data_IF_629771764173
#
_entry.id   IF_629771764173
#
_cell.length_a   1.000
_cell.length_b   1.000
_cell.length_c   1.000
_cell.angle_alpha   90.00
_cell.angle_beta   90.00
_cell.angle_gamma   90.00
#
_symmetry.space_group_name_H-M   'P 1'
#
loop_
_entity.id
_entity.type
_entity.pdbx_description
1 polymer ?
#
# COMPACT_ATOMS: atom_id res chain seq x y z
N UNK A 1 -47.55 -40.63 26.55
CA UNK A 1 -47.04 -40.78 25.66
C UNK A 1 -47.79 -40.37 24.29
N UNK A 2 -47.26 -39.12 23.94
CA UNK A 2 -47.95 -38.83 22.44
C UNK A 2 -46.68 -37.90 22.00
N UNK A 3 -46.23 -39.03 20.90
CA UNK A 3 -45.36 -38.97 19.94
C UNK A 3 -45.48 -37.27 19.23
N UNK A 4 -44.96 -36.57 19.18
CA UNK A 4 -45.58 -35.20 18.37
C UNK A 4 -44.72 -35.63 16.94
N UNK A 5 -45.14 -36.13 16.05
CA UNK A 5 -44.87 -36.23 14.70
C UNK A 5 -43.89 -35.35 13.77
N UNK A 6 -42.61 -35.39 13.80
CA UNK A 6 -41.59 -34.65 13.29
C UNK A 6 -41.76 -34.45 11.67
N UNK A 7 -42.87 -33.38 11.38
CA UNK A 7 -42.64 -32.73 10.15
C UNK A 7 -41.46 -32.77 8.87
N UNK A 8 -41.58 -33.75 8.22
CA UNK A 8 -40.34 -34.61 7.77
C UNK A 8 -40.19 -32.81 6.01
N UNK A 9 -39.56 -32.09 6.57
CA UNK A 9 -39.32 -31.06 5.40
C UNK A 9 -39.00 -29.43 5.97
N UNK A 10 -39.06 -29.43 7.12
CA UNK A 10 -38.68 -27.84 7.59
C UNK A 10 -37.32 -27.29 8.02
N UNK A 11 -36.62 -28.63 8.55
CA UNK A 11 -35.44 -28.14 8.14
C UNK A 11 -34.35 -28.18 7.65
N UNK A 12 -34.84 -28.56 6.19
CA UNK A 12 -34.02 -28.90 4.62
C UNK A 12 -34.12 -27.48 4.18
N UNK A 13 -34.83 -26.73 4.07
CA UNK A 13 -35.26 -25.42 3.55
C UNK A 13 -34.80 -24.37 4.26
N UNK A 14 -34.81 -24.60 5.84
CA UNK A 14 -34.15 -23.32 6.25
C UNK A 14 -32.51 -23.15 6.18
N UNK A 15 -32.42 -24.49 6.05
CA UNK A 15 -30.81 -24.52 6.06
C UNK A 15 -30.55 -24.11 4.23
N UNK A 16 -30.88 -24.18 3.54
CA UNK A 16 -30.88 -23.98 2.45
C UNK A 16 -30.87 -22.28 2.00
N UNK A 17 -32.09 -21.77 2.39
CA UNK A 17 -32.26 -20.50 2.51
C UNK A 17 -31.24 -19.34 3.71
N UNK A 18 -30.90 -19.90 4.61
CA UNK A 18 -29.55 -19.07 5.51
C UNK A 18 -28.29 -19.50 4.48
N UNK A 19 -28.14 -20.71 3.73
CA UNK A 19 -26.68 -20.71 2.63
C UNK A 19 -27.16 -19.77 1.35
N UNK A 20 -27.76 -19.92 1.03
CA UNK A 20 -28.43 -18.81 -0.47
C UNK A 20 -28.60 -17.10 -0.44
N UNK A 21 -28.70 -16.64 1.43
CA UNK A 21 -28.60 -15.37 2.18
C UNK A 21 -27.10 -15.51 2.06
N UNK A 22 -26.47 -16.26 2.95
CA UNK A 22 -24.77 -15.98 2.66
C UNK A 22 -23.86 -15.87 1.58
N UNK A 23 -24.09 -16.97 1.00
CA UNK A 23 -23.68 -17.13 -0.41
C UNK A 23 -23.73 -15.77 -1.12
N UNK A 24 -25.12 -14.46 -1.04
CA UNK A 24 -25.37 -13.69 -1.61
C UNK A 24 -25.02 -12.40 -0.63
N UNK A 25 -24.88 -12.60 0.61
CA UNK A 25 -24.22 -11.28 0.89
C UNK A 25 -22.80 -11.32 0.59
N UNK A 26 -22.12 -12.53 0.98
CA UNK A 26 -20.38 -12.54 0.80
C UNK A 26 -20.18 -12.11 -1.20
N UNK A 27 -20.95 -12.42 -1.88
CA UNK A 27 -21.50 -11.80 -3.54
C UNK A 27 -21.03 -10.58 -3.42
N UNK A 28 -21.96 -9.69 -2.67
CA UNK A 28 -22.00 -8.48 -2.69
C UNK A 28 -20.66 -7.59 -1.97
N UNK A 29 -20.27 -9.02 -0.75
CA UNK A 29 -19.48 -7.98 0.17
C UNK A 29 -18.09 -7.87 -1.04
N UNK A 30 -17.95 -8.81 -1.99
CA UNK A 30 -17.12 -9.36 -2.35
C UNK A 30 -16.66 -8.11 -3.72
N UNK A 31 -18.02 -7.94 -4.15
CA UNK A 31 -17.74 -6.90 -5.13
C UNK A 31 -17.50 -5.56 -4.51
N UNK A 32 -18.24 -4.92 -3.58
CA UNK A 32 -18.08 -3.77 -2.71
C UNK A 32 -17.14 -3.25 -2.10
N UNK A 33 -15.92 -4.55 -2.17
CA UNK A 33 -14.42 -4.83 -1.69
C UNK A 33 -13.56 -4.34 -3.09
N UNK A 34 -13.95 -5.05 -3.99
CA UNK A 34 -13.34 -5.17 -5.50
C UNK A 34 -13.54 -3.68 -5.73
N UNK A 35 -14.86 -3.15 -5.50
CA UNK A 35 -15.10 -1.71 -6.07
C UNK A 35 -14.23 -0.68 -5.40
N UNK A 36 -14.51 -0.73 -4.07
CA UNK A 36 -13.98 0.15 -3.16
C UNK A 36 -12.09 0.19 -2.70
N UNK A 37 -11.70 -1.31 -3.15
CA UNK A 37 -10.20 -1.00 -3.20
C UNK A 37 -9.41 -0.72 -4.64
N UNK A 38 -10.09 -0.72 -6.15
CA UNK A 38 -10.11 -0.44 -7.33
C UNK A 38 -10.13 0.94 -7.43
N UNK A 39 -11.07 1.61 -6.56
CA UNK A 39 -11.09 3.40 -5.89
C UNK A 39 -9.85 3.82 -5.28
N UNK A 40 -10.03 3.17 -4.44
CA UNK A 40 -8.57 3.60 -3.76
C UNK A 40 -7.36 3.30 -4.20
N UNK A 41 -7.05 2.07 -4.73
CA UNK A 41 -6.05 2.19 -5.67
C UNK A 41 -5.48 2.40 -7.09
N UNK A 42 -6.95 3.44 -7.33
CA UNK A 42 -6.40 4.10 -8.97
C UNK A 42 -5.82 5.59 -8.49
N UNK A 43 -5.70 6.18 -7.16
CA UNK A 43 -5.20 7.36 -7.21
C UNK A 43 -3.86 6.79 -6.40
N UNK A 44 -2.89 7.09 -7.38
CA UNK A 44 -1.06 6.57 -6.59
C UNK A 44 -0.79 8.03 -5.54
N UNK A 45 0.02 7.78 -4.76
CA UNK A 45 0.30 8.31 -4.14
C UNK A 45 0.96 9.20 -4.95
N UNK A 46 1.47 10.77 -4.49
CA UNK A 46 2.04 11.48 -5.27
C UNK A 46 3.66 11.57 -4.35
N UNK A 47 4.47 11.22 -6.00
CA UNK A 47 5.67 11.45 -5.54
C UNK A 47 6.53 12.53 -4.61
N UNK A 48 5.85 13.51 -5.04
CA UNK A 48 6.58 15.06 -5.09
C UNK A 48 5.64 15.66 -3.82
N UNK A 49 5.14 14.73 -2.64
CA UNK A 49 4.81 15.32 -1.50
C UNK A 49 5.85 14.81 -0.36
N UNK A 50 6.18 15.57 0.67
CA UNK A 50 7.24 15.66 1.16
C UNK A 50 6.61 15.06 2.47
N UNK A 51 4.92 15.32 3.04
CA UNK A 51 4.53 14.81 4.07
C UNK A 51 4.24 13.42 3.99
N UNK A 52 4.21 12.39 2.71
CA UNK A 52 3.89 11.01 2.20
C UNK A 52 5.89 10.80 2.20
N UNK A 53 6.48 11.65 1.63
CA UNK A 53 7.64 10.98 1.31
C UNK A 53 8.68 10.87 2.74
N UNK A 54 8.38 11.69 3.65
CA UNK A 54 8.87 11.61 4.96
C UNK A 54 8.60 10.59 5.97
N UNK A 55 7.28 9.94 6.19
CA UNK A 55 6.90 8.84 6.17
C UNK A 55 7.43 7.17 5.64
N UNK A 56 7.69 7.50 4.54
CA UNK A 56 8.38 6.62 3.48
C UNK A 56 10.07 6.50 3.59
N UNK A 57 10.14 7.43 3.90
CA UNK A 57 11.91 7.59 4.50
C UNK A 57 12.06 6.85 5.94
N UNK A 58 11.44 7.35 6.71
CA UNK A 58 11.59 6.63 7.97
C UNK A 58 11.39 5.03 7.71
N UNK A 59 10.32 4.58 6.87
CA UNK A 59 9.97 3.15 6.52
C UNK A 59 11.51 2.44 5.88
N UNK A 60 12.03 3.27 5.13
CA UNK A 60 13.95 3.03 4.30
C UNK A 60 14.29 2.63 5.02
N UNK A 61 15.19 3.65 6.32
CA UNK A 61 15.58 3.59 7.03
C UNK A 61 15.61 2.63 8.03
N UNK A 62 14.82 2.56 8.78
CA UNK A 62 14.27 0.87 9.46
C UNK A 62 14.48 -0.04 9.05
N UNK A 63 14.22 -0.13 7.79
CA UNK A 63 14.41 -1.42 6.60
C UNK A 63 15.89 -2.03 6.11
N UNK A 64 16.55 -0.69 5.63
CA UNK A 64 17.56 -1.03 5.33
C UNK A 64 18.90 -0.87 5.95
N UNK A 65 18.83 0.04 7.22
CA UNK A 65 19.75 -0.04 7.98
C UNK A 65 19.55 0.42 9.57
N UNK A 66 18.07 -0.24 9.90
CA UNK A 66 17.91 -0.67 11.01
C UNK A 66 18.11 0.71 12.29
N UNK A 67 18.06 1.68 11.54
CA UNK A 67 18.05 3.22 12.49
C UNK A 67 16.70 4.01 12.30
N UNK A 68 15.99 5.06 13.01
CA UNK A 68 15.12 5.91 12.35
C UNK A 68 15.73 7.43 12.18
N UNK A 69 16.94 7.76 11.85
CA UNK A 69 17.48 8.68 11.26
C UNK A 69 17.35 8.53 9.76
N UNK A 70 17.11 9.57 9.15
CA UNK A 70 16.35 9.93 7.60
C UNK A 70 17.37 10.18 6.36
N UNK A 71 18.88 10.20 7.45
CA UNK A 71 19.98 10.81 6.49
C UNK A 71 20.36 10.61 5.06
N UNK A 72 20.12 9.40 4.85
CA UNK A 72 20.50 8.47 3.48
C UNK A 72 19.00 8.94 2.46
N UNK A 73 18.14 9.69 3.12
CA UNK A 73 16.59 9.73 2.42
C UNK A 73 16.28 10.79 2.28
N UNK A 74 16.79 11.82 3.59
CA UNK A 74 16.10 13.10 3.89
C UNK A 74 15.61 14.10 2.22
N UNK A 75 16.57 13.66 1.70
CA UNK A 75 16.75 14.73 0.09
C UNK A 75 15.25 14.46 -0.84
N UNK A 76 14.36 13.27 -0.28
CA UNK A 76 13.06 13.13 -1.19
C UNK A 76 12.00 13.93 -0.35
N UNK A 77 12.40 14.55 0.76
CA UNK A 77 11.19 15.20 1.65
C UNK A 77 12.12 17.06 1.89
N UNK A 78 10.84 17.86 1.85
CA UNK A 78 11.22 19.24 2.89
C UNK A 78 10.81 18.94 4.36
N UNK A 79 9.71 17.67 4.67
CA UNK A 79 9.25 17.58 5.62
C UNK A 79 10.43 16.47 6.72
N UNK A 80 10.90 16.99 7.09
CA UNK A 80 11.92 16.67 8.48
C UNK A 80 12.33 17.44 9.44
N UNK A 81 12.71 16.58 10.64
CA UNK A 81 13.17 17.31 11.59
C UNK A 81 15.06 16.96 11.90
N UNK A 82 15.73 18.59 12.05
CA UNK A 82 17.17 17.79 11.86
C UNK A 82 17.28 18.32 13.55
N UNK A 83 18.13 17.16 14.10
CA UNK A 83 18.40 17.63 15.17
C UNK A 83 19.58 16.96 15.55
N UNK A 84 20.55 17.94 16.52
CA UNK A 84 22.37 17.41 16.08
C UNK A 84 22.66 17.28 15.24
N UNK A 85 22.48 17.36 13.89
CA UNK A 85 22.90 17.21 12.78
C UNK A 85 22.76 16.04 12.13
N UNK A 86 21.54 15.26 13.15
CA UNK A 86 20.83 13.88 12.41
C UNK A 86 19.30 14.35 11.73
N UNK A 87 19.13 13.89 10.59
CA UNK A 87 17.51 14.06 10.27
C UNK A 87 16.25 12.84 10.44
N UNK A 88 15.52 13.47 10.95
CA UNK A 88 14.49 13.07 11.43
C UNK A 88 13.09 12.79 10.82
N UNK A 89 12.20 12.03 10.57
CA UNK A 89 10.86 12.65 9.90
C UNK A 89 10.33 13.00 11.52
N UNK A 90 9.90 14.55 10.75
CA UNK A 90 8.68 15.30 11.41
C UNK A 90 6.87 14.69 11.81
N UNK A 91 6.77 13.41 11.08
CA UNK A 91 5.74 12.64 11.28
C UNK A 91 5.39 12.28 12.53
N UNK A 92 3.95 11.61 12.64
CA UNK A 92 3.39 10.58 13.60
C UNK A 92 4.35 9.09 12.76
N UNK A 93 4.68 8.16 13.87
CA UNK A 93 5.58 7.60 12.96
C UNK A 93 4.84 5.56 12.73
N UNK A 94 3.61 6.03 13.48
CA UNK A 94 2.06 4.79 12.93
C UNK A 94 2.18 4.27 11.42
N UNK A 95 2.03 5.31 10.29
CA UNK A 95 1.81 4.67 9.03
C UNK A 95 3.72 4.33 8.64
N UNK A 96 4.91 4.59 9.08
CA UNK A 96 5.86 4.38 8.80
C UNK A 96 6.15 2.88 9.13
N UNK A 97 5.92 2.89 10.89
CA UNK A 97 5.60 1.36 11.17
C UNK A 97 4.99 0.24 10.54
N UNK A 98 3.87 0.54 10.20
CA UNK A 98 2.98 -0.23 9.28
C UNK A 98 3.61 -0.54 8.16
N UNK A 99 4.29 0.49 7.35
CA UNK A 99 5.29 0.46 5.92
C UNK A 99 6.19 -0.68 6.20
N UNK A 100 6.95 -1.16 7.09
CA UNK A 100 8.12 -1.93 7.30
C UNK A 100 7.83 -3.48 6.90
N UNK A 101 6.91 -4.38 6.98
CA UNK A 101 6.67 -5.38 6.55
C UNK A 101 6.67 -5.38 4.82
N UNK A 102 5.65 -4.41 4.55
CA UNK A 102 5.45 -4.27 2.92
C UNK A 102 6.70 -3.75 2.10
N UNK A 103 7.41 -2.84 3.05
CA UNK A 103 8.59 -2.44 2.04
C UNK A 103 9.95 -3.43 2.03
N UNK A 104 9.82 -3.92 3.18
CA UNK A 104 10.78 -5.27 3.31
C UNK A 104 10.43 -6.28 2.09
N UNK A 105 9.05 -6.91 2.04
CA UNK A 105 8.71 -7.63 1.03
C UNK A 105 9.04 -6.98 -0.42
N UNK A 106 8.80 -5.60 -0.55
CA UNK A 106 8.86 -4.94 -1.77
C UNK A 106 10.27 -4.92 -2.34
N UNK A 107 11.11 -4.77 -1.01
CA UNK A 107 12.55 -4.86 -1.19
C UNK A 107 12.98 -6.40 -1.98
N UNK A 108 12.18 -7.82 -1.19
CA UNK A 108 12.54 -8.74 -2.20
C UNK A 108 11.75 -9.17 -3.78
N UNK A 109 10.97 -8.44 -4.08
CA UNK A 109 10.01 -8.29 -5.29
C UNK A 109 11.28 -7.70 -5.68
N UNK A 110 11.57 -6.39 -5.73
CA UNK A 110 12.83 -5.79 -6.61
C UNK A 110 13.87 -6.15 -6.88
N UNK A 111 14.41 -6.79 -5.98
CA UNK A 111 15.53 -7.61 -6.52
C UNK A 111 15.55 -8.82 -7.97
N UNK A 112 14.71 -8.86 -8.24
CA UNK A 112 13.81 -9.89 -9.09
C UNK A 112 14.40 -9.26 -10.70
N UNK A 113 15.36 -10.29 -11.29
CA UNK A 113 15.62 -9.72 -12.45
C UNK A 113 14.27 -8.80 -13.43
N UNK A 114 13.36 -9.46 -13.32
CA UNK A 114 11.90 -8.74 -14.40
C UNK A 114 11.69 -7.46 -13.35
N UNK A 115 11.44 -6.99 -12.60
CA UNK A 115 10.95 -6.39 -11.73
C UNK A 115 12.40 -5.00 -12.17
N UNK A 116 13.48 -5.15 -11.61
CA UNK A 116 14.91 -4.53 -12.33
C UNK A 116 15.15 -4.03 -13.50
N UNK A 117 14.68 -4.71 -14.55
CA UNK A 117 14.37 -4.49 -15.96
C UNK A 117 13.06 -3.19 -16.49
N UNK A 118 11.99 -3.93 -15.94
CA UNK A 118 11.36 -2.72 -15.49
C UNK A 118 11.49 -1.51 -15.60
N UNK A 119 11.90 -1.52 -14.23
CA UNK A 119 12.50 -0.06 -13.38
C UNK A 119 13.74 0.81 -14.43
N UNK A 120 14.71 0.17 -14.82
CA UNK A 120 15.45 0.56 -16.11
C UNK A 120 14.62 1.37 -17.14
N UNK A 121 13.81 0.40 -17.67
CA UNK A 121 12.85 0.63 -18.98
C UNK A 121 11.92 2.12 -18.83
N UNK A 122 11.48 2.07 -17.39
CA UNK A 122 10.54 3.03 -16.72
C UNK A 122 11.61 4.73 -16.55
N UNK A 123 12.70 4.53 -15.92
CA UNK A 123 13.36 5.20 -16.13
C UNK A 123 14.13 6.12 -17.33
N UNK A 124 14.25 5.19 -18.10
CA UNK A 124 15.00 5.72 -19.62
C UNK A 124 14.25 5.71 -20.39
N UNK A 125 12.81 5.97 -20.08
CA UNK A 125 11.57 6.78 -21.05
C UNK A 125 11.75 8.08 -20.96
N UNK A 126 12.12 8.57 -22.37
CA UNK A 126 12.03 9.94 -22.82
C UNK A 126 10.60 10.73 -22.89
N UNK A 127 9.81 10.39 -22.62
CA UNK A 127 8.32 10.74 -22.46
C UNK A 127 8.42 11.59 -21.03
N UNK A 128 8.82 10.91 -19.97
CA UNK A 128 8.81 10.86 -18.50
C UNK A 128 10.25 12.17 -18.22
N UNK A 129 11.15 11.89 -18.68
CA UNK A 129 12.45 13.21 -19.11
C UNK A 129 11.67 14.17 -19.57
N UNK A 130 11.04 14.65 -20.60
CA UNK A 130 10.64 15.55 -20.83
C UNK A 130 9.27 16.10 -19.77
N UNK A 131 8.72 15.80 -18.79
CA UNK A 131 8.33 15.83 -18.08
C UNK A 131 8.56 16.93 -16.68
N UNK A 132 10.03 16.82 -17.14
CA UNK A 132 11.17 17.36 -15.56
C UNK A 132 11.23 19.31 -15.92
N UNK A 133 11.01 19.41 -14.75
CA UNK A 133 11.27 21.09 -14.57
C UNK A 133 12.59 20.93 -14.86
N UNK A 134 12.92 22.12 -15.64
CA UNK A 134 14.64 22.76 -15.96
C UNK A 134 15.13 23.01 -14.30
N UNK A 135 15.57 22.62 -13.80
CA UNK A 135 16.05 22.62 -12.40
C UNK A 135 15.54 21.35 -11.12
N UNK A 136 15.26 20.18 -11.68
CA UNK A 136 14.63 19.28 -11.19
C UNK A 136 15.60 17.96 -10.91
N UNK A 137 16.10 17.30 -10.11
CA UNK A 137 17.11 16.07 -10.06
C UNK A 137 16.90 15.32 -11.27
N UNK A 138 15.73 15.07 -12.28
CA UNK A 138 16.30 14.03 -13.09
C UNK A 138 15.46 12.80 -12.54
N UNK A 139 14.57 12.46 -13.84
CA UNK A 139 14.40 10.39 -13.23
C UNK A 139 15.85 9.85 -12.87
N UNK A 140 15.89 9.90 -11.86
CA UNK A 140 17.19 9.19 -11.00
C UNK A 140 16.59 7.97 -10.95
N UNK A 141 17.24 6.84 -11.46
CA UNK A 141 16.80 5.05 -11.09
C UNK A 141 16.16 5.35 -9.63
N UNK A 142 17.13 6.05 -8.80
CA UNK A 142 16.44 6.17 -6.79
C UNK A 142 14.89 6.32 -6.93
N UNK A 143 14.69 7.42 -7.65
CA UNK A 143 13.45 8.20 -7.78
C UNK A 143 12.50 7.50 -8.41
N UNK A 144 12.50 6.21 -9.28
CA UNK A 144 11.74 5.28 -9.76
C UNK A 144 11.60 4.33 -9.32
N UNK A 145 12.88 3.76 -8.17
CA UNK A 145 12.51 3.26 -6.84
C UNK A 145 11.56 3.47 -5.54
N UNK A 146 11.73 4.64 -5.75
CA UNK A 146 10.83 5.49 -4.66
C UNK A 146 10.01 5.55 -5.01
N UNK A 147 9.04 6.24 -6.03
CA UNK A 147 7.78 6.03 -6.34
C UNK A 147 7.26 4.83 -6.25
N UNK A 148 7.73 3.47 -6.89
CA UNK A 148 7.44 1.97 -6.45
C UNK A 148 6.88 1.51 -5.33
N UNK A 149 8.19 2.01 -4.72
CA UNK A 149 8.47 1.55 -2.92
C UNK A 149 7.11 2.20 -2.65
N UNK A 150 6.86 3.63 -2.59
CA UNK A 150 5.54 4.16 -2.26
C UNK A 150 4.50 3.95 -2.69
N UNK A 151 4.16 3.55 -4.04
CA UNK A 151 3.04 3.00 -4.48
C UNK A 151 2.91 1.88 -3.29
N UNK A 152 3.63 0.46 -3.79
CA UNK A 152 3.35 -0.68 -3.03
C UNK A 152 3.46 -0.19 -1.71
N UNK A 153 3.86 0.17 -0.63
CA UNK A 153 3.33 0.72 0.66
C UNK A 153 1.87 1.13 0.81
N UNK A 154 2.18 2.21 -0.09
CA UNK A 154 0.73 2.78 0.21
C UNK A 154 -0.35 2.12 -0.31
N UNK A 155 -0.49 1.01 -1.04
CA UNK A 155 -1.26 0.01 -1.32
C UNK A 155 -2.39 -0.97 -0.46
N UNK A 156 -0.98 -1.43 0.37
CA UNK A 156 -1.33 -2.61 1.33
C UNK A 156 -1.16 -2.14 2.85
N UNK A 157 -0.93 -0.21 3.01
CA UNK A 157 -1.27 0.25 4.50
C UNK A 157 -2.22 1.15 4.27
N UNK A 158 -2.88 1.73 3.22
CA UNK A 158 -4.25 2.21 2.76
C UNK A 158 -5.22 1.91 2.25
N UNK A 159 -5.22 1.73 1.10
CA UNK A 159 -5.98 0.72 -0.06
C UNK A 159 -6.51 -0.34 0.06
N UNK A 160 -6.01 -1.19 0.65
CA UNK A 160 -6.40 -2.84 1.21
C UNK A 160 -7.25 -2.40 2.67
N UNK A 161 -6.89 -1.92 4.00
CA UNK A 161 -7.47 -1.81 4.77
C UNK A 161 -8.42 -1.01 4.90
N UNK A 162 -8.18 0.06 4.06
CA UNK A 162 -9.59 1.00 3.90
C UNK A 162 -10.73 0.07 2.96
N UNK A 163 -10.53 -0.57 1.92
CA UNK A 163 -11.75 -1.55 1.48
C UNK A 163 -12.11 -2.42 2.32
N UNK A 164 -11.58 -3.01 3.14
CA UNK A 164 -11.84 -4.23 4.17
C UNK A 164 -12.98 -3.57 5.34
N UNK A 165 -11.98 -2.45 5.67
CA UNK A 165 -13.47 -1.54 6.63
C UNK A 165 -14.83 -1.17 6.38
N UNK A 166 -14.38 -0.42 4.23
CA UNK A 166 -15.55 -0.43 4.13
C UNK A 166 -16.72 -1.92 3.48
N UNK A 167 -16.68 -2.67 3.96
CA UNK A 167 -17.18 -3.88 3.98
C UNK A 167 -17.40 -4.80 5.35
N UNK A 168 -17.28 -4.37 5.87
CA UNK A 168 -17.03 -4.65 7.39
C UNK A 168 -18.91 -4.16 8.40
#
# INVERSE_FOLDING_TARGET
MQDVVGVPGLRSTASSEVAGRRAWLVRREVWLFILLLASYAYFFPRWAHWGQNSKLDLTMAIVDQGTFSIDDYYENTGDYALYKGTHYSDKAPGTSFLGVPFYAAFKLIARSPLVSQMMVRLGSNQAMADTLREGGTGLLQEKVYFAMALSFVTFFVVSVPSALLGVV
#
